data_IF_501142762774
#
_entry.id   IF_501142762774
#
_cell.length_a   1.000
_cell.length_b   1.000
_cell.length_c   1.000
_cell.angle_alpha   90.00
_cell.angle_beta   90.00
_cell.angle_gamma   90.00
#
_symmetry.space_group_name_H-M   'P 1'
#
loop_
_entity.id
_entity.type
_entity.pdbx_description
1 polymer ?
#
# COMPACT_ATOMS: atom_id res chain seq x y z
N UNK A 1 0.22 2.18 8.83
CA UNK A 1 1.24 2.45 10.02
C UNK A 1 2.62 1.85 9.98
N UNK A 2 3.00 0.63 9.51
CA UNK A 2 4.48 0.22 9.58
C UNK A 2 5.68 1.32 9.28
N UNK A 3 4.93 2.50 8.07
CA UNK A 3 5.89 3.47 7.75
C UNK A 3 5.93 4.76 8.82
N UNK A 4 5.07 5.05 9.81
CA UNK A 4 5.03 5.39 11.21
C UNK A 4 6.42 5.44 11.59
N UNK A 5 6.89 3.94 12.24
CA UNK A 5 8.05 3.65 12.99
C UNK A 5 8.95 3.77 12.24
N UNK A 6 9.30 4.26 10.99
CA UNK A 6 10.48 4.58 10.53
C UNK A 6 10.97 5.93 10.14
N UNK A 7 9.47 6.59 9.98
CA UNK A 7 9.53 8.05 9.42
C UNK A 7 10.08 8.84 10.24
N UNK A 8 9.31 8.56 11.55
CA UNK A 8 10.03 9.52 12.74
C UNK A 8 11.73 9.85 12.85
N UNK A 9 12.47 8.37 13.24
CA UNK A 9 13.72 8.27 13.16
C UNK A 9 14.38 8.82 11.63
N UNK A 10 13.84 8.71 10.53
CA UNK A 10 14.35 9.32 9.62
C UNK A 10 14.21 10.62 9.74
N UNK A 11 13.16 11.52 9.78
CA UNK A 11 13.45 12.63 9.83
C UNK A 11 14.16 13.19 10.92
N UNK A 12 14.74 12.51 11.92
CA UNK A 12 15.49 12.98 12.76
C UNK A 12 17.33 12.61 12.80
N UNK A 13 17.04 11.25 12.83
CA UNK A 13 18.62 10.78 12.80
C UNK A 13 19.42 11.17 10.82
N UNK A 14 18.21 11.04 9.82
CA UNK A 14 18.85 11.53 8.96
C UNK A 14 18.55 12.94 8.07
N UNK A 15 17.77 13.40 8.41
CA UNK A 15 17.36 14.89 8.04
C UNK A 15 17.40 15.95 8.83
N UNK A 16 17.57 15.65 10.33
CA UNK A 16 17.86 16.51 11.06
C UNK A 16 16.97 17.36 12.09
N UNK A 17 15.36 17.29 10.99
CA UNK A 17 14.43 18.14 10.93
C UNK A 17 13.55 17.98 12.05
N UNK A 18 13.65 16.96 12.65
CA UNK A 18 12.82 16.73 13.98
C UNK A 18 11.34 16.60 13.39
N UNK A 19 10.60 17.34 14.39
CA UNK A 19 8.80 17.19 13.98
C UNK A 19 8.01 17.77 13.05
N UNK A 20 9.27 18.67 12.30
CA UNK A 20 8.54 19.62 10.95
C UNK A 20 9.04 18.46 10.01
N UNK A 21 9.95 18.11 10.02
CA UNK A 21 10.44 16.79 8.84
C UNK A 21 9.22 15.62 9.33
N UNK A 22 9.24 15.16 9.95
CA UNK A 22 8.21 14.35 10.07
C UNK A 22 6.72 14.58 9.47
N UNK A 23 6.37 16.05 9.41
CA UNK A 23 4.92 16.42 9.20
C UNK A 23 5.16 16.85 7.93
N UNK A 24 6.28 17.08 7.10
CA UNK A 24 6.59 17.04 6.02
C UNK A 24 6.46 15.71 5.01
N UNK A 25 7.07 14.93 5.70
CA UNK A 25 6.54 13.53 4.90
C UNK A 25 5.37 12.96 5.04
N UNK A 26 4.81 13.47 6.02
CA UNK A 26 3.59 12.41 6.04
C UNK A 26 2.77 13.26 5.38
N UNK A 27 2.61 14.64 5.45
CA UNK A 27 2.07 15.88 4.33
C UNK A 27 2.02 14.97 2.98
N UNK A 28 3.15 14.88 2.46
CA UNK A 28 3.78 14.40 0.94
C UNK A 28 2.79 13.26 0.96
N UNK A 29 2.82 12.05 1.50
CA UNK A 29 2.11 10.99 1.69
C UNK A 29 0.85 11.37 1.27
N UNK A 30 0.61 12.39 2.51
CA UNK A 30 -1.52 12.75 2.27
C UNK A 30 -1.45 12.98 1.19
N UNK A 31 -0.61 14.03 0.79
CA UNK A 31 -1.22 14.89 -0.89
C UNK A 31 -0.96 13.69 -1.47
N UNK A 32 -0.10 12.69 -2.05
CA UNK A 32 0.07 11.77 -2.77
C UNK A 32 -1.62 11.43 -2.76
N UNK A 33 -1.90 10.72 -1.73
CA UNK A 33 -3.06 9.70 -1.45
C UNK A 33 -4.52 10.43 -2.00
N UNK A 34 -4.29 11.52 -1.28
CA UNK A 34 -5.63 12.44 -1.94
C UNK A 34 -5.63 12.24 -3.87
N UNK A 35 -4.12 12.74 -4.14
CA UNK A 35 -4.38 13.08 -5.62
C UNK A 35 -4.30 11.62 -6.33
N UNK A 36 -3.85 10.48 -5.89
CA UNK A 36 -4.74 9.20 -6.50
C UNK A 36 -5.92 8.81 -6.20
N UNK A 37 -6.83 9.53 -5.36
CA UNK A 37 -8.41 9.49 -5.91
C UNK A 37 -8.78 10.17 -7.24
N UNK A 38 -8.38 11.10 -7.80
CA UNK A 38 -8.49 11.67 -8.95
C UNK A 38 -8.63 10.66 -10.56
N UNK A 39 -6.83 10.03 -10.20
CA UNK A 39 -6.66 9.12 -11.28
C UNK A 39 -6.95 7.70 -11.02
N UNK A 40 -6.62 7.33 -9.88
CA UNK A 40 -6.89 5.70 -10.05
C UNK A 40 -7.96 5.15 -10.55
N UNK A 41 -9.14 5.95 -10.94
CA UNK A 41 -10.78 5.24 -11.66
C UNK A 41 -10.35 4.61 -12.88
N UNK A 42 -9.51 6.10 -13.49
CA UNK A 42 -9.00 5.99 -14.78
C UNK A 42 -7.91 4.84 -15.28
N UNK A 43 -7.10 4.95 -14.49
CA UNK A 43 -5.99 3.67 -14.35
C UNK A 43 -6.34 2.45 -14.47
N UNK A 44 -7.15 2.24 -13.42
CA UNK A 44 -8.15 1.08 -12.96
C UNK A 44 -8.40 0.56 -14.59
N UNK A 45 -9.35 1.52 -15.04
CA UNK A 45 -9.79 1.35 -16.76
C UNK A 45 -8.68 0.96 -17.71
N UNK A 46 -7.99 1.52 -17.27
CA UNK A 46 -6.72 0.99 -18.68
C UNK A 46 -6.24 0.12 -18.10
N UNK A 47 -5.67 -0.38 -17.00
CA UNK A 47 -4.90 -1.65 -17.08
C UNK A 47 -5.09 -2.77 -15.96
N UNK A 48 -6.81 -2.32 -15.74
CA UNK A 48 -7.13 -3.85 -14.94
C UNK A 48 -7.22 -3.44 -13.03
N UNK A 49 -7.94 -4.07 -12.58
CA UNK A 49 -7.83 -3.85 -10.90
C UNK A 49 -6.59 -4.44 -10.66
N UNK A 50 -5.97 -5.53 -11.65
CA UNK A 50 -4.35 -6.22 -11.12
C UNK A 50 -3.69 -5.89 -11.39
N UNK A 51 -3.74 -5.11 -12.86
CA UNK A 51 -2.39 -4.43 -13.26
C UNK A 51 -1.86 -3.11 -12.46
N UNK A 52 -2.89 -2.26 -11.83
CA UNK A 52 -3.15 -1.17 -11.11
C UNK A 52 -2.51 -2.05 -9.97
N UNK A 53 -2.66 -2.88 -8.96
CA UNK A 53 -2.26 -3.18 -7.68
C UNK A 53 -0.84 -3.60 -7.85
N UNK A 54 -0.40 -4.41 -9.07
CA UNK A 54 0.96 -4.51 -9.17
C UNK A 54 1.98 -3.50 -9.63
N UNK A 55 1.44 -2.48 -10.36
CA UNK A 55 2.23 -1.56 -10.54
C UNK A 55 2.44 -0.38 -9.64
N UNK A 56 1.31 0.02 -8.60
CA UNK A 56 1.65 0.35 -6.98
C UNK A 56 2.06 -0.55 -5.97
N UNK A 57 2.21 -1.69 -5.97
CA UNK A 57 2.93 -2.42 -5.52
C UNK A 57 4.94 -2.40 -5.99
N UNK A 58 4.74 -2.35 -7.32
CA UNK A 58 6.58 -1.70 -7.62
C UNK A 58 7.05 -0.56 -7.31
N UNK A 59 5.76 0.56 -7.45
CA UNK A 59 6.25 1.99 -7.24
C UNK A 59 6.21 2.42 -5.49
N UNK A 60 5.82 1.46 -4.45
CA UNK A 60 5.80 1.41 -3.40
C UNK A 60 7.21 0.72 -3.29
N UNK A 61 7.06 -0.13 -3.72
CA UNK A 61 8.80 -1.10 -3.20
C UNK A 61 9.87 -0.11 -3.42
N UNK A 62 10.27 0.79 -5.30
CA UNK A 62 11.34 1.59 -5.06
C UNK A 62 11.23 3.01 -4.19
N UNK A 63 10.07 3.16 -3.63
CA UNK A 63 9.81 4.32 -2.97
C UNK A 63 10.48 4.10 -1.87
N UNK A 64 9.67 3.50 -1.33
CA UNK A 64 10.64 2.76 0.46
C UNK A 64 11.68 2.40 0.31
N UNK A 65 12.58 1.70 -0.73
CA UNK A 65 14.01 1.42 -0.93
C UNK A 65 14.57 2.49 -1.13
N UNK A 66 14.22 3.87 -1.91
CA UNK A 66 15.40 4.66 -2.30
C UNK A 66 15.00 6.12 -0.79
N UNK A 67 14.03 5.91 -0.29
CA UNK A 67 13.75 7.18 0.82
C UNK A 67 14.81 7.34 1.68
N UNK A 68 15.68 6.28 2.56
CA UNK A 68 16.43 6.48 3.18
C UNK A 68 17.67 6.80 2.65
N UNK A 69 18.28 6.89 0.86
CA UNK A 69 18.97 7.61 0.47
C UNK A 69 18.84 8.76 0.11
N UNK A 70 17.75 9.20 0.29
CA UNK A 70 17.55 10.40 -0.49
C UNK A 70 18.54 11.59 0.10
N UNK A 71 19.15 12.49 -0.61
CA UNK A 71 20.19 13.13 0.14
C UNK A 71 19.26 14.61 0.59
N UNK A 72 18.12 14.74 0.64
CA UNK A 72 17.62 16.02 0.66
C UNK A 72 16.21 15.41 0.96
N UNK A 73 15.63 16.60 1.95
CA UNK A 73 14.05 16.20 2.53
C UNK A 73 12.94 16.09 1.36
N UNK A 74 13.65 17.49 0.76
CA UNK A 74 12.20 17.17 -0.89
C UNK A 74 12.43 15.74 -1.21
N UNK A 75 13.23 15.62 -1.34
CA UNK A 75 13.48 14.27 -2.38
C UNK A 75 12.84 13.38 -1.97
N UNK A 76 12.82 13.21 -0.36
CA UNK A 76 12.04 12.26 0.60
C UNK A 76 11.13 12.51 0.31
N UNK A 77 10.37 13.74 0.69
CA UNK A 77 8.80 14.03 1.00
C UNK A 77 8.14 13.93 -0.48
N UNK A 78 8.97 13.55 -1.76
CA UNK A 78 8.17 13.41 -2.98
C UNK A 78 8.62 12.21 -3.48
N UNK A 79 9.18 11.06 -2.84
CA UNK A 79 9.21 9.89 -2.91
C UNK A 79 8.23 9.50 -1.79
N UNK A 80 7.45 9.72 -0.63
CA UNK A 80 6.54 9.77 0.24
C UNK A 80 5.53 10.33 -0.31
N UNK A 81 5.31 10.99 -1.09
CA UNK A 81 4.59 11.81 -2.21
C UNK A 81 3.93 10.50 -3.07
N UNK A 82 4.89 10.22 -3.80
CA UNK A 82 4.76 9.11 -4.83
C UNK A 82 4.16 7.57 -4.30
N UNK A 83 4.50 7.28 -2.79
CA UNK A 83 4.18 6.10 -2.24
C UNK A 83 3.23 6.66 -1.65
N UNK A 84 2.39 7.52 -1.01
CA UNK A 84 1.11 7.81 -1.15
C UNK A 84 0.23 7.36 -2.22
N UNK A 85 0.48 8.54 -3.20
CA UNK A 85 -0.23 7.99 -4.51
C UNK A 85 -0.45 6.28 -4.98
N UNK A 86 0.77 5.50 -4.59
CA UNK A 86 0.65 4.19 -5.28
C UNK A 86 -0.34 3.26 -4.26
N UNK A 87 -0.17 3.43 -2.94
CA UNK A 87 -1.38 3.23 -1.31
C UNK A 87 -2.57 3.39 -2.15
N UNK A 88 -2.99 4.78 -2.19
CA UNK A 88 -4.47 5.09 -2.96
C UNK A 88 -4.93 4.20 -3.65
N UNK A 89 -3.88 3.99 -5.20
CA UNK A 89 -4.76 3.40 -5.84
C UNK A 89 -4.83 1.87 -5.93
N UNK A 90 -3.63 1.23 -5.23
CA UNK A 90 -3.54 -0.36 -4.45
C UNK A 90 -4.71 -0.03 -3.85
N UNK A 91 -5.00 0.58 -2.88
CA UNK A 91 -6.43 0.53 -2.31
C UNK A 91 -8.05 0.92 -2.50
N UNK A 92 -8.40 1.39 -3.41
CA UNK A 92 -9.43 1.55 -4.95
C UNK A 92 -9.48 0.65 -5.52
N UNK A 93 -8.18 -0.15 -6.01
CA UNK A 93 -8.19 -1.46 -7.00
C UNK A 93 -8.55 -2.49 -6.06
N UNK A 94 -8.08 -2.69 -4.82
CA UNK A 94 -8.49 -3.97 -4.14
C UNK A 94 -9.83 -3.62 -3.73
N UNK A 95 -10.44 -2.54 -3.29
CA UNK A 95 -12.17 -2.44 -2.75
C UNK A 95 -13.12 -2.93 -4.40
N UNK A 96 -12.41 -2.47 -5.17
CA UNK A 96 -13.00 -2.48 -6.67
C UNK A 96 -13.34 -4.32 -6.98
N UNK A 97 -11.58 -5.01 -6.73
CA UNK A 97 -11.86 -6.29 -6.78
C UNK A 97 -12.33 -6.85 -6.04
N UNK A 98 -12.99 -6.21 -5.00
CA UNK A 98 -13.16 -7.21 -4.00
C UNK A 98 -15.02 -6.95 -4.05
N UNK A 99 -15.47 -5.69 -4.40
CA UNK A 99 -16.84 -5.56 -4.76
C UNK A 99 -17.77 -6.56 -5.77
N UNK A 100 -16.35 -6.84 -7.21
CA UNK A 100 -16.44 -7.29 -8.07
C UNK A 100 -16.90 -9.04 -7.76
N UNK A 101 -15.99 -9.64 -6.84
CA UNK A 101 -15.90 -10.84 -6.81
C UNK A 101 -16.96 -11.00 -5.19
N UNK A 102 -17.35 -10.27 -4.04
CA UNK A 102 -18.13 -10.68 -3.32
C UNK A 102 -19.35 -10.46 -3.30
N UNK A 103 -20.41 -11.51 -3.06
CA UNK A 103 -22.16 -10.70 -2.87
C UNK A 103 -22.06 -9.41 -2.55
N UNK A 104 -22.93 -8.77 -1.90
CA UNK A 104 -23.42 -8.00 -1.39
C UNK A 104 -23.42 -8.20 0.01
N UNK A 105 -24.50 -8.99 0.32
CA UNK A 105 -24.54 -9.88 2.12
C UNK A 105 -23.40 -10.44 2.36
N UNK A 106 -22.22 -10.41 1.97
CA UNK A 106 -21.42 -11.00 2.80
C UNK A 106 -19.94 -9.75 2.41
N UNK A 107 -20.39 -8.66 2.37
CA UNK A 107 -19.16 -7.57 1.70
C UNK A 107 -18.65 -7.23 2.99
N UNK A 108 -19.45 -6.93 3.93
CA UNK A 108 -18.94 -6.30 5.71
C UNK A 108 -18.03 -7.30 6.19
N UNK A 109 -18.33 -8.75 6.54
CA UNK A 109 -17.51 -10.18 7.17
C UNK A 109 -16.71 -10.44 5.95
N UNK A 110 -16.55 -9.94 4.86
CA UNK A 110 -15.05 -10.39 4.37
C UNK A 110 -13.86 -9.42 4.48
N UNK A 111 -14.85 -7.76 4.40
CA UNK A 111 -13.83 -6.53 4.56
C UNK A 111 -13.38 -6.74 6.08
N UNK A 112 -13.88 -7.17 6.86
CA UNK A 112 -13.76 -6.96 7.97
C UNK A 112 -12.86 -8.23 8.62
N UNK A 113 -12.49 -9.66 7.95
CA UNK A 113 -11.86 -10.69 7.72
C UNK A 113 -10.41 -10.11 7.72
N UNK A 114 -10.58 -9.10 6.20
CA UNK A 114 -9.06 -8.48 5.30
C UNK A 114 -9.11 -7.83 6.49
N UNK A 115 -9.39 -7.11 7.48
CA UNK A 115 -9.01 -5.72 8.01
C UNK A 115 -8.09 -6.37 9.30
N UNK A 116 -8.69 -7.89 10.07
CA UNK A 116 -8.32 -8.16 11.10
C UNK A 116 -7.27 -8.77 11.00
N UNK A 117 -6.88 -9.29 9.73
CA UNK A 117 -5.88 -10.39 9.37
C UNK A 117 -4.60 -8.91 9.00
N UNK A 118 -5.28 -8.34 8.06
CA UNK A 118 -4.38 -7.31 7.74
C UNK A 118 -3.92 -6.18 8.83
N UNK A 119 -4.14 -6.00 10.02
CA UNK A 119 -4.23 -5.51 11.33
C UNK A 119 -2.54 -6.50 12.13
N UNK A 120 -3.43 -7.32 12.12
CA UNK A 120 -1.95 -8.53 12.73
C UNK A 120 -1.12 -8.46 12.17
N UNK A 121 -0.52 -8.62 10.60
CA UNK A 121 0.34 -8.49 10.13
C UNK A 121 1.40 -7.15 10.46
N UNK A 122 0.14 -6.35 10.01
CA UNK A 122 0.72 -5.10 10.05
C UNK A 122 1.27 -4.30 11.97
N UNK A 123 0.79 -5.14 12.60
CA UNK A 123 1.51 -4.91 14.12
C UNK A 123 2.94 -5.96 14.35
N UNK A 124 2.60 -7.25 13.86
CA UNK A 124 3.94 -8.06 14.27
C UNK A 124 5.08 -6.99 13.14
N UNK A 125 4.85 -6.79 11.65
CA UNK A 125 5.66 -6.13 10.97
C UNK A 125 6.27 -4.64 11.63
N UNK A 126 5.52 -3.71 11.95
CA UNK A 126 5.80 -2.86 12.93
C UNK A 126 6.43 -2.66 13.80
N UNK A 127 6.39 -4.15 14.60
CA UNK A 127 7.35 -4.21 15.70
C UNK A 127 8.59 -5.20 15.11
N UNK A 128 8.97 -6.13 14.10
CA UNK A 128 10.31 -6.16 13.50
C UNK A 128 10.64 -5.48 12.79
N UNK A 129 10.08 -4.26 12.02
CA UNK A 129 10.91 -3.46 11.70
C UNK A 129 11.59 -2.36 12.56
N UNK A 130 10.41 -1.76 13.76
CA UNK A 130 11.33 -1.33 14.90
C UNK A 130 12.38 -2.05 15.39
N UNK A 131 12.37 -3.06 15.85
CA UNK A 131 13.38 -4.01 16.63
C UNK A 131 14.40 -4.14 15.97
N UNK A 132 14.50 -4.22 13.89
CA UNK A 132 15.97 -4.22 13.29
C UNK A 132 16.49 -2.99 13.08
N UNK A 133 15.42 -1.72 12.50
CA UNK A 133 15.66 -0.34 12.92
C UNK A 133 16.38 0.89 13.58
N UNK A 134 16.39 -0.37 14.91
CA UNK A 134 16.95 0.39 16.14
C UNK A 134 18.11 -0.45 16.65
N UNK A 135 18.43 -1.91 16.21
CA UNK A 135 19.68 -2.78 16.52
C UNK A 135 20.41 -2.44 15.28
N UNK A 136 20.20 -2.43 13.90
CA UNK A 136 21.28 -2.75 12.96
C UNK A 136 21.16 -1.92 12.33
N UNK A 137 20.45 -1.04 11.51
CA UNK A 137 20.08 0.63 10.81
C UNK A 137 18.71 0.58 10.14
N UNK A 138 18.34 1.85 10.40
CA UNK A 138 17.35 2.42 9.94
C UNK A 138 17.19 2.12 8.17
N UNK A 139 18.08 2.01 7.26
CA UNK A 139 18.09 1.19 6.26
C UNK A 139 17.63 -0.15 6.07
N UNK A 140 18.47 -0.47 6.75
CA UNK A 140 17.41 -1.97 6.83
C UNK A 140 15.92 -2.19 7.25
N UNK A 141 15.92 -1.51 7.94
CA UNK A 141 14.31 -1.14 8.02
C UNK A 141 13.14 -0.92 7.27
N UNK A 142 13.59 -0.03 6.48
CA UNK A 142 13.57 0.06 4.95
C UNK A 142 13.60 -0.76 4.21
N UNK A 143 14.34 -1.62 4.06
CA UNK A 143 14.96 -2.80 3.43
C UNK A 143 13.62 -4.13 3.67
N UNK A 144 13.43 -3.68 4.77
CA UNK A 144 12.40 -4.92 4.98
C UNK A 144 11.23 -4.27 4.50
N UNK A 145 10.56 -3.06 5.12
CA UNK A 145 9.51 -2.96 4.27
C UNK A 145 9.52 -2.54 2.65
N UNK A 146 10.62 -2.52 2.00
CA UNK A 146 10.61 -2.77 0.39
C UNK A 146 10.63 -4.28 0.26
N UNK A 147 11.29 -5.11 0.94
CA UNK A 147 10.98 -6.82 0.63
C UNK A 147 10.01 -7.31 0.77
N UNK A 148 8.47 -6.43 1.93
CA UNK A 148 7.28 -7.05 1.47
C UNK A 148 7.17 -6.60 0.53
N UNK A 149 7.07 -5.47 -0.02
CA UNK A 149 6.14 -4.90 -1.29
C UNK A 149 6.59 -5.75 -2.20
N UNK A 150 8.13 -6.00 -2.39
CA UNK A 150 8.69 -6.76 -3.14
C UNK A 150 7.93 -8.17 -3.58
N UNK A 151 7.55 -8.82 -2.55
CA UNK A 151 6.58 -9.91 -2.53
C UNK A 151 5.19 -9.78 -3.20
N UNK A 152 5.01 -8.77 -2.12
CA UNK A 152 3.41 -8.67 -2.71
C UNK A 152 3.56 -8.50 -4.22
N UNK A 153 4.40 -7.44 -4.50
CA UNK A 153 4.33 -7.33 -6.44
C UNK A 153 4.70 -8.65 -7.01
N UNK A 154 5.47 -9.70 -6.35
CA UNK A 154 5.82 -10.83 -6.86
C UNK A 154 4.25 -11.68 -7.09
N UNK A 155 3.76 -11.64 -6.01
CA UNK A 155 2.26 -11.97 -5.85
C UNK A 155 1.43 -11.77 -6.94
N UNK A 156 0.96 -10.42 -7.11
CA UNK A 156 0.34 -9.80 -8.41
C UNK A 156 0.61 -10.39 -8.99
N UNK A 157 2.04 -10.59 -9.81
CA UNK A 157 2.33 -10.90 -11.36
C UNK A 157 1.97 -12.46 -11.61
N UNK A 158 2.09 -12.94 -10.22
CA UNK A 158 1.74 -14.65 -10.60
C UNK A 158 0.57 -14.53 -11.14
N UNK A 159 0.58 -16.19 -12.46
CA UNK A 159 -0.69 -16.21 -13.08
C UNK A 159 -1.54 -17.17 -11.69
N UNK A 160 -2.70 -16.44 -11.27
CA UNK A 160 -3.73 -17.18 -10.55
C UNK A 160 -4.67 -17.67 -12.15
N UNK A 161 -4.85 -18.97 -12.12
CA UNK A 161 -6.00 -19.75 -12.69
C UNK A 161 -7.00 -18.74 -12.40
N UNK A 162 -7.58 -17.99 -13.47
CA UNK A 162 -8.80 -17.58 -13.00
C UNK A 162 -9.88 -19.19 -13.03
N UNK A 163 -10.44 -19.41 -12.03
CA UNK A 163 -11.51 -20.27 -11.81
C UNK A 163 -12.42 -19.19 -12.59
N UNK A 164 -13.12 -19.63 -13.66
CA UNK A 164 -14.46 -19.26 -13.80
C UNK A 164 -15.72 -19.52 -12.27
N UNK A 165 -16.06 -18.58 -11.94
CA UNK A 165 -16.98 -18.18 -11.32
C UNK A 165 -18.19 -18.74 -12.20
N UNK A 166 -18.34 -20.16 -11.62
CA UNK A 166 -19.81 -20.50 -12.33
C UNK A 166 -20.87 -19.96 -12.19
N UNK A 167 -21.33 -19.47 -13.16
CA UNK A 167 -22.81 -18.68 -13.04
C UNK A 167 -23.82 -19.00 -12.16
N UNK A 168 -23.47 -18.88 -11.19
CA UNK A 168 -25.18 -18.87 -10.49
C UNK A 168 -25.69 -17.91 -10.59
N UNK A 169 -26.80 -17.21 -11.96
CA UNK A 169 -27.73 -17.08 -12.38
C UNK A 169 -28.22 -16.57 -10.96
N UNK A 170 -28.57 -15.48 -10.47
CA UNK A 170 -29.67 -15.83 -9.14
C UNK A 170 -31.07 -15.76 -10.25
N UNK A 171 -31.90 -16.99 -9.89
CA UNK A 171 -33.39 -17.32 -10.53
C UNK A 171 -34.05 -16.22 -9.73
N UNK A 172 -33.95 -15.35 -9.74
CA UNK A 172 -34.63 -14.25 -8.75
C UNK A 172 -35.14 -13.38 -9.37
N UNK A 173 -34.14 -12.50 -10.43
CA UNK A 173 -34.28 -10.26 -10.81
C UNK A 173 -35.10 -10.31 -11.50
N UNK A 174 -36.16 -11.16 -12.04
CA UNK A 174 -37.24 -10.72 -13.38
C UNK A 174 -38.49 -10.83 -13.09
N UNK A 175 -38.66 -10.90 -11.63
CA UNK A 175 -40.36 -10.55 -11.10
C UNK A 175 -40.18 -9.30 -10.03
N UNK A 176 -40.23 -8.41 -10.47
CA UNK A 176 -40.98 -6.90 -9.31
C UNK A 176 -41.01 -5.89 -10.76
#
# INVERSE_FOLDING_TARGET
MTGVVVTAPLSDRVFHAGASGYGWLNGGWGVGAFLSALYAPALIKRAGSRGSIAVSMLLLTVAMALSPFSPWLAGAVLLYGLAGSARGVSGVAMNTSLMEQVPPQFMGRVQNTFYFFGMLLQITLALSVGAIASRVSLAAGFGVIAAVYAIAFGSACWPMKQYPVSGTQYPGALNR
#
